data_IF_692713491471
#
_entry.id   IF_692713491471
#
_cell.length_a   1.000
_cell.length_b   1.000
_cell.length_c   1.000
_cell.angle_alpha   90.00
_cell.angle_beta   90.00
_cell.angle_gamma   90.00
#
_symmetry.space_group_name_H-M   'P 1'
#
loop_
_entity.id
_entity.type
_entity.pdbx_description
1 polymer ?
#
# COMPACT_ATOMS: atom_id res chain seq x y z
N UNK A 1 23.28 -1.55 87.17
CA UNK A 1 22.34 -0.86 86.64
C UNK A 1 22.81 0.25 85.75
N UNK A 2 23.13 0.12 84.34
CA UNK A 2 23.23 1.34 83.13
C UNK A 2 24.81 1.39 83.02
N UNK A 3 24.94 0.70 81.54
CA UNK A 3 26.33 0.62 80.81
C UNK A 3 25.77 1.77 79.53
N UNK A 4 27.10 1.95 78.74
CA UNK A 4 27.33 2.83 77.48
C UNK A 4 27.23 4.46 78.14
N UNK A 5 28.19 5.28 77.19
CA UNK A 5 29.51 5.19 75.92
C UNK A 5 29.58 6.29 75.75
N UNK A 6 30.69 6.78 74.84
CA UNK A 6 30.92 7.92 74.17
C UNK A 6 30.58 8.34 72.96
N UNK A 7 30.65 9.64 72.19
CA UNK A 7 30.12 10.13 71.53
C UNK A 7 30.62 9.95 70.05
N UNK A 8 30.29 9.23 69.23
CA UNK A 8 30.31 8.56 67.90
C UNK A 8 30.47 9.65 66.82
N UNK A 9 31.12 10.32 66.30
CA UNK A 9 31.30 10.97 64.92
C UNK A 9 30.07 11.16 64.25
N UNK A 10 29.53 12.36 64.31
CA UNK A 10 28.28 13.00 63.31
C UNK A 10 28.77 12.46 61.61
N UNK A 11 28.36 11.17 60.72
CA UNK A 11 28.64 11.24 59.90
C UNK A 11 28.38 12.33 58.71
N UNK A 12 29.51 12.90 58.08
CA UNK A 12 29.49 13.56 56.39
C UNK A 12 28.20 13.35 56.00
N UNK A 13 27.47 14.25 56.27
CA UNK A 13 26.27 14.26 54.97
C UNK A 13 26.85 14.25 53.80
N UNK A 14 26.73 13.23 52.93
CA UNK A 14 26.74 13.75 51.46
C UNK A 14 25.63 14.80 50.80
N UNK A 15 26.39 16.10 50.69
CA UNK A 15 25.50 17.07 49.81
C UNK A 15 25.27 16.50 48.20
N UNK A 16 24.62 15.61 48.14
CA UNK A 16 24.27 15.47 46.53
C UNK A 16 23.56 16.72 46.48
N UNK A 17 23.71 17.72 45.60
CA UNK A 17 23.26 18.68 44.85
C UNK A 17 21.79 18.71 44.33
N UNK A 18 20.90 19.42 44.46
CA UNK A 18 19.57 19.08 44.44
C UNK A 18 19.56 19.28 42.35
N UNK A 19 20.57 19.49 42.14
CA UNK A 19 20.10 19.30 40.48
C UNK A 19 20.92 18.18 39.62
N UNK A 20 21.66 17.75 40.65
CA UNK A 20 22.74 16.22 39.96
C UNK A 20 21.18 15.44 40.58
N UNK A 21 20.77 15.37 41.64
CA UNK A 21 19.79 14.44 41.67
C UNK A 21 18.77 14.07 40.72
N UNK A 22 18.43 15.43 40.14
CA UNK A 22 17.01 15.43 39.05
C UNK A 22 18.05 15.14 37.72
N UNK A 23 18.84 15.57 37.80
CA UNK A 23 19.96 14.68 36.19
C UNK A 23 20.07 13.26 36.27
N UNK A 24 20.41 12.51 37.28
CA UNK A 24 20.42 11.42 37.37
C UNK A 24 18.74 10.75 37.53
N UNK A 25 17.62 11.25 38.31
CA UNK A 25 16.22 10.82 37.50
C UNK A 25 15.89 11.04 36.45
N UNK A 26 16.17 11.70 35.93
CA UNK A 26 16.13 12.13 34.21
C UNK A 26 16.31 11.63 33.18
N UNK A 27 17.56 10.88 33.39
CA UNK A 27 18.80 10.36 32.86
C UNK A 27 17.67 8.66 33.27
N UNK A 28 17.40 8.04 34.47
CA UNK A 28 16.68 6.92 34.37
C UNK A 28 15.79 6.70 34.22
N UNK A 29 15.08 7.94 34.23
CA UNK A 29 13.78 7.88 33.24
C UNK A 29 13.79 7.80 31.53
N UNK A 30 14.60 8.44 31.00
CA UNK A 30 14.95 8.14 29.60
C UNK A 30 15.79 6.53 29.31
N UNK A 31 16.12 5.83 30.20
CA UNK A 31 16.81 4.78 30.29
C UNK A 31 15.59 3.97 30.12
N UNK A 32 14.59 3.98 30.87
CA UNK A 32 13.47 3.40 31.28
C UNK A 32 12.71 3.60 29.79
N UNK A 33 12.58 4.71 29.17
CA UNK A 33 12.16 5.21 27.96
C UNK A 33 11.87 4.07 27.09
N UNK A 34 13.30 3.64 27.02
CA UNK A 34 13.75 2.42 25.26
C UNK A 34 12.56 1.72 26.11
N UNK A 35 12.22 0.87 24.71
CA UNK A 35 11.36 -0.27 24.75
C UNK A 35 12.05 -1.17 25.32
N UNK A 36 10.77 -1.90 26.08
CA UNK A 36 10.95 -3.41 27.07
C UNK A 36 12.46 -4.29 26.31
N UNK A 37 11.79 -4.56 25.01
CA UNK A 37 12.63 -5.76 24.23
C UNK A 37 14.72 -5.60 24.09
N UNK A 38 14.66 -4.20 24.19
CA UNK A 38 16.43 -3.60 24.60
C UNK A 38 16.11 -3.28 25.65
N UNK A 39 15.92 -2.71 26.66
CA UNK A 39 16.11 -2.10 27.55
C UNK A 39 17.23 -2.83 28.53
N UNK A 40 16.90 -3.97 28.74
CA UNK A 40 18.19 -4.73 29.38
C UNK A 40 19.63 -4.53 28.26
N UNK A 41 19.99 -4.29 27.33
CA UNK A 41 20.77 -4.16 26.55
C UNK A 41 21.27 -2.76 27.11
N UNK A 42 20.21 -2.05 26.87
CA UNK A 42 20.78 -0.29 27.10
C UNK A 42 21.24 -0.51 28.30
N UNK A 43 20.60 -1.15 29.25
CA UNK A 43 20.91 -0.26 31.09
C UNK A 43 22.36 -1.17 30.82
N UNK A 44 22.78 -2.46 30.20
CA UNK A 44 23.88 -3.28 30.16
C UNK A 44 25.11 -2.53 29.30
N UNK A 45 25.18 -1.64 28.64
CA UNK A 45 25.95 -0.39 28.00
C UNK A 45 26.01 0.82 29.17
N UNK A 46 24.85 1.38 29.57
CA UNK A 46 25.01 2.59 29.86
C UNK A 46 25.77 2.15 31.52
N UNK A 47 25.54 1.30 31.71
CA UNK A 47 26.68 0.78 33.35
C UNK A 47 28.27 0.74 33.06
N UNK A 48 28.06 0.94 32.14
CA UNK A 48 30.19 0.99 31.64
C UNK A 48 30.78 1.76 31.56
N UNK A 49 30.55 2.92 31.64
CA UNK A 49 30.54 4.29 31.74
C UNK A 49 29.81 5.49 31.36
N UNK A 50 29.98 6.82 32.21
CA UNK A 50 29.28 7.56 32.78
C UNK A 50 29.00 8.22 31.27
N UNK A 51 29.73 8.11 30.55
CA UNK A 51 29.76 8.82 28.87
C UNK A 51 28.48 8.04 28.25
N UNK A 52 28.11 7.06 28.76
CA UNK A 52 27.45 5.97 27.49
C UNK A 52 25.78 6.18 28.33
N UNK A 53 26.02 6.47 29.56
CA UNK A 53 24.52 7.17 30.56
C UNK A 53 23.88 8.41 29.86
N UNK A 54 25.05 9.52 29.67
CA UNK A 54 24.87 10.27 28.97
C UNK A 54 23.87 10.57 27.71
N UNK A 55 24.01 9.25 26.78
CA UNK A 55 23.72 9.28 25.57
C UNK A 55 22.22 8.84 25.45
N UNK A 56 21.65 8.42 26.33
CA UNK A 56 20.16 8.56 26.99
C UNK A 56 19.80 9.99 26.49
N UNK A 57 20.14 11.14 27.23
CA UNK A 57 19.64 12.35 26.51
C UNK A 57 20.47 12.87 25.58
N UNK A 58 21.78 12.72 25.50
CA UNK A 58 22.20 13.49 24.20
C UNK A 58 22.44 12.91 22.41
N UNK A 59 22.30 11.63 22.39
CA UNK A 59 22.19 10.61 21.28
C UNK A 59 21.73 9.37 21.65
N UNK A 60 20.17 9.62 22.00
CA UNK A 60 19.56 8.39 22.20
C UNK A 60 19.83 6.64 21.00
N UNK A 61 20.08 7.28 19.90
CA UNK A 61 20.02 6.15 19.24
C UNK A 61 21.59 5.72 18.69
N UNK A 62 22.51 6.67 19.17
CA UNK A 62 23.90 5.84 19.53
C UNK A 62 23.75 5.06 20.72
N UNK A 63 22.98 5.31 21.66
CA UNK A 63 23.34 4.30 22.49
C UNK A 63 22.78 3.05 22.16
N UNK A 64 21.46 2.90 22.12
CA UNK A 64 20.48 1.64 21.23
C UNK A 64 21.90 1.12 20.15
N UNK A 65 22.22 2.06 18.94
CA UNK A 65 23.03 1.26 18.12
C UNK A 65 24.58 0.64 18.61
N UNK A 66 25.13 0.82 19.60
CA UNK A 66 26.08 0.45 20.79
C UNK A 66 25.33 -1.42 21.36
N UNK A 67 24.15 -0.56 21.82
CA UNK A 67 23.47 -1.77 22.46
C UNK A 67 23.09 -3.08 21.76
N UNK A 68 22.55 -3.01 20.33
CA UNK A 68 21.92 -3.72 19.60
C UNK A 68 22.81 -4.19 18.15
N UNK A 69 24.50 -3.93 18.49
CA UNK A 69 25.84 -4.56 18.15
C UNK A 69 25.16 -4.34 16.53
N UNK A 70 24.88 -2.73 16.04
CA UNK A 70 25.19 -1.85 14.81
C UNK A 70 26.41 -1.80 14.51
N UNK A 71 26.20 -2.05 12.96
CA UNK A 71 27.46 -1.99 12.06
C UNK A 71 28.68 -3.48 12.45
N UNK A 72 29.98 -3.20 11.96
CA UNK A 72 30.95 -3.94 12.46
C UNK A 72 31.74 -3.86 13.23
N UNK A 73 31.94 -5.25 14.25
CA UNK A 73 32.35 -4.95 15.21
C UNK A 73 34.30 -3.75 15.47
N UNK A 74 34.63 -3.24 14.15
CA UNK A 74 35.83 -2.72 13.99
C UNK A 74 35.39 -0.87 14.53
N UNK A 75 34.03 -0.64 13.45
CA UNK A 75 33.16 0.12 13.58
C UNK A 75 32.52 0.96 15.24
N UNK A 76 32.03 -0.04 15.98
CA UNK A 76 31.89 -0.66 17.34
C UNK A 76 33.02 0.13 18.10
N UNK A 77 33.90 -0.28 17.75
CA UNK A 77 35.60 -0.19 19.00
C UNK A 77 35.96 1.27 18.72
N UNK A 78 36.05 1.74 17.45
CA UNK A 78 35.81 3.47 17.24
C UNK A 78 35.19 4.36 17.87
N UNK A 79 34.16 3.97 17.50
CA UNK A 79 32.99 4.95 17.81
C UNK A 79 32.78 4.81 20.05
N UNK A 80 33.28 3.44 20.52
CA UNK A 80 33.53 3.69 21.94
C UNK A 80 35.00 3.87 22.51
N UNK A 81 36.08 4.27 21.48
CA UNK A 81 37.25 4.83 21.67
C UNK A 81 37.03 6.28 21.68
N UNK A 82 35.89 6.98 20.53
CA UNK A 82 35.89 8.23 20.63
C UNK A 82 35.30 8.70 21.84
N UNK A 83 33.94 8.00 22.29
CA UNK A 83 33.47 8.27 23.82
C UNK A 83 33.66 8.17 24.70
N UNK A 84 34.96 7.07 24.60
CA UNK A 84 35.93 7.59 26.16
C UNK A 84 37.21 8.16 26.31
N UNK A 85 37.33 8.93 24.62
CA UNK A 85 38.59 9.59 24.30
C UNK A 85 37.87 11.38 25.04
N UNK A 86 36.44 11.67 24.61
CA UNK A 86 35.91 12.85 25.17
C UNK A 86 35.70 13.85 23.64
N UNK A 87 36.37 12.69 22.50
CA UNK A 87 35.79 13.33 21.28
C UNK A 87 34.53 13.87 21.07
N UNK A 88 34.34 14.86 19.83
CA UNK A 88 33.35 15.36 19.22
C UNK A 88 32.37 14.14 19.09
N UNK A 89 31.07 13.69 19.61
CA UNK A 89 29.78 13.00 19.69
C UNK A 89 29.38 12.41 18.03
N UNK A 90 29.63 13.72 17.20
CA UNK A 90 29.65 13.42 15.96
C UNK A 90 30.53 12.33 15.35
N UNK A 91 31.83 12.32 15.71
CA UNK A 91 33.32 11.67 15.13
C UNK A 91 32.76 10.29 15.50
N UNK A 92 32.17 9.97 16.95
CA UNK A 92 31.41 8.64 17.46
C UNK A 92 30.42 8.47 16.44
N UNK A 93 30.12 8.86 15.78
CA UNK A 93 28.20 8.58 15.47
C UNK A 93 29.24 8.11 13.84
N UNK A 94 29.69 9.26 12.90
CA UNK A 94 30.13 9.05 11.88
C UNK A 94 31.00 7.48 11.97
N UNK A 95 31.72 7.00 12.96
CA UNK A 95 32.83 5.64 12.71
C UNK A 95 31.44 4.54 13.02
N UNK A 96 30.06 4.77 13.42
CA UNK A 96 29.39 3.59 13.24
C UNK A 96 28.38 3.93 12.10
N UNK A 97 28.69 4.82 11.53
CA UNK A 97 27.76 4.91 9.82
C UNK A 97 26.47 5.68 10.58
N UNK A 98 26.13 6.20 11.55
CA UNK A 98 24.89 6.78 12.07
C UNK A 98 24.90 8.09 11.55
N UNK A 99 23.85 8.08 11.02
CA UNK A 99 23.56 9.47 10.34
C UNK A 99 22.72 10.38 11.41
N UNK A 100 23.67 11.76 11.55
CA UNK A 100 22.99 12.46 12.64
C UNK A 100 21.90 13.21 12.72
N UNK A 101 20.80 13.00 12.02
CA UNK A 101 19.68 13.47 12.10
C UNK A 101 18.95 12.52 13.29
N UNK A 102 19.13 11.66 13.33
CA UNK A 102 19.17 10.58 14.30
C UNK A 102 19.30 10.91 16.02
N UNK A 103 20.28 11.49 15.85
CA UNK A 103 20.32 12.26 17.38
C UNK A 103 18.86 13.22 17.80
N UNK A 104 18.06 13.55 17.01
CA UNK A 104 16.87 14.42 17.86
C UNK A 104 15.71 13.17 18.22
N UNK A 105 15.98 12.09 17.65
CA UNK A 105 15.09 10.87 17.99
C UNK A 105 14.70 10.85 19.60
N UNK A 106 13.98 10.44 20.29
CA UNK A 106 13.48 10.00 21.44
C UNK A 106 13.92 8.37 22.06
N UNK A 107 13.98 8.18 22.55
CA UNK A 107 13.86 6.59 22.94
C UNK A 107 13.18 5.80 22.72
N UNK A 108 11.89 6.47 22.42
CA UNK A 108 11.02 5.17 22.61
C UNK A 108 10.55 5.00 20.89
N UNK A 109 11.39 5.74 20.50
CA UNK A 109 11.79 5.80 19.00
C UNK A 109 12.60 4.11 18.50
N UNK A 110 13.25 3.14 18.96
CA UNK A 110 14.11 2.83 19.05
C UNK A 110 13.66 1.12 19.81
N UNK A 111 12.47 0.39 18.90
CA UNK A 111 11.81 -0.90 19.19
C UNK A 111 12.44 -1.95 18.56
N UNK A 112 13.30 -1.69 17.46
CA UNK A 112 13.49 -2.72 16.35
C UNK A 112 15.29 -2.31 16.15
N UNK A 113 15.93 -3.37 15.81
CA UNK A 113 17.53 -3.10 15.22
C UNK A 113 17.16 -2.37 14.17
N UNK A 114 18.14 -1.67 14.20
CA UNK A 114 18.24 -0.49 13.30
C UNK A 114 18.76 -1.27 11.62
N UNK A 115 18.53 -1.10 11.00
CA UNK A 115 18.95 -1.48 9.29
C UNK A 115 19.60 -0.56 8.88
N UNK A 116 20.15 -0.89 7.18
CA UNK A 116 20.84 0.21 6.39
C UNK A 116 19.71 1.54 6.63
N UNK A 117 20.13 2.61 7.00
CA UNK A 117 19.76 3.83 7.39
C UNK A 117 20.15 5.17 6.54
N UNK A 118 19.03 6.10 5.97
CA UNK A 118 19.37 7.35 5.38
C UNK A 118 20.71 8.22 5.57
N UNK A 119 21.86 7.94 5.27
CA UNK A 119 22.62 9.00 5.00
C UNK A 119 23.70 10.17 3.60
N UNK A 120 22.02 10.19 3.16
CA UNK A 120 22.20 10.94 2.15
C UNK A 120 22.28 12.66 2.79
N UNK A 121 23.01 13.66 2.56
CA UNK A 121 23.04 14.96 3.09
C UNK A 121 21.86 15.86 2.92
N UNK A 122 21.33 16.35 1.50
CA UNK A 122 19.97 16.43 1.39
C UNK A 122 18.79 16.18 2.04
N UNK A 123 19.16 14.55 2.01
CA UNK A 123 17.69 14.00 3.28
C UNK A 123 18.29 14.29 4.25
N UNK A 124 19.16 14.09 4.89
CA UNK A 124 19.47 14.28 6.07
C UNK A 124 19.33 16.04 7.13
N UNK A 125 19.18 16.86 6.08
CA UNK A 125 19.32 18.08 6.34
C UNK A 125 17.21 18.32 5.91
N UNK A 126 16.53 17.73 5.48
CA UNK A 126 15.19 17.77 5.35
C UNK A 126 14.41 16.97 6.36
N UNK A 127 14.94 15.98 6.37
CA UNK A 127 14.40 14.86 7.31
C UNK A 127 14.00 15.62 9.18
N UNK A 128 15.15 16.41 9.44
CA UNK A 128 14.95 16.61 10.53
C UNK A 128 14.11 17.98 10.72
N UNK A 129 13.49 18.67 9.80
CA UNK A 129 12.22 19.36 10.55
C UNK A 129 10.86 18.77 10.17
N UNK A 130 11.52 17.06 10.00
CA UNK A 130 10.19 16.45 9.78
C UNK A 130 9.79 15.47 11.12
N UNK A 131 10.70 15.44 11.87
CA UNK A 131 10.87 14.37 13.18
C UNK A 131 9.28 14.65 14.59
N UNK A 132 9.26 13.47 14.77
CA UNK A 132 7.57 13.43 15.36
C UNK A 132 8.07 13.84 16.36
N UNK A 133 6.82 14.87 16.76
CA UNK A 133 7.15 15.77 18.29
C UNK A 133 6.22 14.85 19.61
N UNK A 134 5.68 13.66 18.85
CA UNK A 134 5.00 13.41 19.97
C UNK A 134 5.68 11.69 20.07
N UNK A 135 6.46 11.33 21.45
CA UNK A 135 6.91 9.88 21.22
C UNK A 135 6.73 9.03 21.20
N UNK A 136 4.93 8.92 21.06
CA UNK A 136 4.33 7.22 20.78
C UNK A 136 4.23 6.87 19.51
N UNK A 137 4.46 7.50 18.44
CA UNK A 137 4.55 7.54 17.31
C UNK A 137 5.71 7.42 16.50
N UNK A 138 6.95 7.90 17.51
CA UNK A 138 8.52 8.07 16.90
C UNK A 138 8.97 6.55 16.65
N UNK A 139 8.75 5.08 16.78
CA UNK A 139 9.38 4.05 16.29
C UNK A 139 8.60 3.64 15.11
N UNK A 140 6.84 4.29 14.95
CA UNK A 140 6.33 4.00 13.69
C UNK A 140 6.93 5.04 12.80
N UNK A 141 6.86 6.25 12.92
CA UNK A 141 7.32 7.04 11.97
C UNK A 141 8.93 6.36 11.45
N UNK A 142 9.67 6.13 11.95
CA UNK A 142 11.16 6.00 12.08
C UNK A 142 11.08 4.75 11.13
N UNK A 143 10.36 3.61 11.34
CA UNK A 143 10.11 2.48 10.78
C UNK A 143 9.60 2.67 9.30
N UNK A 144 8.72 3.31 8.99
CA UNK A 144 7.77 4.13 7.76
C UNK A 144 8.93 4.69 7.13
N UNK A 145 9.66 5.72 7.26
CA UNK A 145 10.17 6.53 7.34
C UNK A 145 11.96 5.74 6.05
N UNK A 146 12.28 4.84 7.45
CA UNK A 146 13.81 3.87 6.79
C UNK A 146 12.93 3.03 5.30
N UNK A 147 11.69 2.49 5.73
CA UNK A 147 11.10 1.50 4.74
C UNK A 147 11.30 2.47 3.98
N UNK A 148 10.42 3.78 3.50
CA UNK A 148 9.95 4.37 2.45
C UNK A 148 10.93 4.74 2.07
N UNK A 149 12.53 4.82 2.24
CA UNK A 149 13.43 5.31 1.42
C UNK A 149 14.24 3.61 1.00
N UNK A 150 14.11 3.00 1.55
CA UNK A 150 14.77 1.87 0.87
C UNK A 150 13.71 0.97 -0.50
N UNK A 151 12.55 1.10 -0.57
CA UNK A 151 11.92 0.61 -1.64
C UNK A 151 11.48 2.04 -2.61
N UNK A 152 11.68 2.69 -2.09
CA UNK A 152 11.21 3.82 -3.13
C UNK A 152 12.00 5.58 -3.51
N UNK A 153 12.91 5.65 -2.24
CA UNK A 153 13.77 6.55 -2.69
C UNK A 153 13.43 7.75 -1.67
N UNK A 154 14.60 8.80 -1.45
CA UNK A 154 14.40 9.60 -0.78
C UNK A 154 13.12 10.92 -0.51
N UNK A 155 12.52 11.10 -1.81
CA UNK A 155 11.74 12.27 -1.76
C UNK A 155 10.21 11.43 -1.19
N UNK A 156 10.12 10.31 -1.78
CA UNK A 156 8.73 9.61 -1.49
C UNK A 156 9.17 9.32 0.40
N UNK A 157 9.79 9.06 0.96
CA UNK A 157 10.50 8.66 2.39
C UNK A 157 10.27 10.41 2.58
N UNK A 158 10.76 11.16 2.49
CA UNK A 158 10.02 12.86 2.83
C UNK A 158 8.51 12.92 3.24
N UNK A 159 7.88 12.98 1.78
CA UNK A 159 6.54 12.95 1.90
C UNK A 159 6.33 11.86 2.93
N UNK A 160 6.19 10.67 3.03
CA UNK A 160 5.65 9.79 3.84
C UNK A 160 6.37 10.68 5.36
N UNK A 161 7.45 10.52 5.69
CA UNK A 161 7.50 11.67 6.81
C UNK A 161 6.74 12.46 7.42
N UNK A 162 6.18 13.19 6.33
CA UNK A 162 5.47 15.13 6.59
C UNK A 162 3.82 14.52 6.87
N UNK A 163 3.64 13.14 6.29
CA UNK A 163 2.01 13.03 6.59
C UNK A 163 1.45 11.84 7.56
N UNK A 164 1.36 12.34 9.21
CA UNK A 164 0.62 11.85 9.97
C UNK A 164 -0.17 9.85 9.78
N UNK A 165 -1.03 10.00 8.58
CA UNK A 165 -1.41 9.22 8.24
C UNK A 165 -0.85 8.05 7.86
N UNK A 166 0.77 7.87 7.56
CA UNK A 166 1.23 6.53 7.53
C UNK A 166 1.81 5.89 8.85
N UNK A 167 2.23 7.08 9.95
CA UNK A 167 2.63 6.49 11.24
C UNK A 167 1.38 6.04 12.40
N UNK A 168 -0.13 6.53 12.23
CA UNK A 168 -1.03 6.60 12.96
C UNK A 168 -1.02 4.87 13.18
N UNK A 169 -1.70 4.41 14.23
CA UNK A 169 -1.69 2.79 14.79
C UNK A 169 -2.94 1.93 14.15
N UNK A 170 -3.49 2.83 13.38
CA UNK A 170 -4.53 1.57 12.42
C UNK A 170 -3.79 1.32 11.15
N UNK A 171 -4.05 0.82 10.77
CA UNK A 171 -3.92 -0.11 9.64
C UNK A 171 -4.42 0.85 8.16
N UNK A 172 -2.54 1.04 7.28
CA UNK A 172 -3.18 2.11 6.03
C UNK A 172 -3.76 0.86 5.28
N UNK A 173 -4.93 1.51 4.35
CA UNK A 173 -5.32 0.84 3.28
C UNK A 173 -5.27 1.82 2.09
N UNK A 174 -4.31 2.20 1.03
CA UNK A 174 -3.51 0.98 0.80
C UNK A 174 -2.08 0.73 1.58
N UNK A 175 -1.59 -0.60 1.84
CA UNK A 175 -0.72 -0.37 2.45
C UNK A 175 0.79 0.31 1.74
N UNK A 176 1.23 0.65 2.79
CA UNK A 176 2.58 1.34 2.37
C UNK A 176 3.53 1.01 1.12
N UNK A 177 3.88 -0.47 1.15
CA UNK A 177 4.51 -0.88 0.05
C UNK A 177 4.25 -0.81 -1.28
N UNK A 178 2.79 -1.07 -1.62
CA UNK A 178 1.88 -0.89 -2.29
C UNK A 178 1.82 0.68 -2.97
N UNK A 179 1.78 1.59 -2.27
CA UNK A 179 2.02 3.12 -2.19
C UNK A 179 3.18 3.50 -2.82
N UNK A 180 4.28 2.53 -2.04
CA UNK A 180 5.27 2.92 -2.66
C UNK A 180 6.13 2.86 -3.92
N UNK A 181 5.13 0.99 -4.58
CA UNK A 181 5.49 0.54 -6.12
C UNK A 181 4.23 1.67 -7.03
N UNK A 182 3.61 1.85 -6.25
CA UNK A 182 2.71 3.04 -7.29
C UNK A 182 3.71 4.00 -7.91
N UNK A 183 4.19 4.95 -6.49
CA UNK A 183 5.22 6.11 -6.54
C UNK A 183 6.82 5.50 -7.34
N UNK A 184 6.89 4.39 -7.61
CA UNK A 184 8.35 4.48 -8.05
C UNK A 184 7.52 3.86 -9.76
N UNK A 185 6.62 3.21 -10.03
CA UNK A 185 6.06 3.50 -11.31
C UNK A 185 5.95 4.26 -11.87
N UNK A 186 5.66 5.69 -11.13
CA UNK A 186 5.14 7.12 -11.62
C UNK A 186 6.64 7.47 -12.20
N UNK A 187 7.54 7.33 -12.29
CA UNK A 187 9.15 7.57 -12.65
C UNK A 187 9.52 6.43 -13.89
N UNK A 188 8.78 5.40 -13.99
CA UNK A 188 8.96 4.57 -14.96
C UNK A 188 7.40 4.29 -16.09
N UNK A 189 7.19 5.55 -17.02
CA UNK A 189 6.45 5.33 -17.44
C UNK A 189 6.17 4.33 -18.64
N UNK A 190 7.53 3.88 -19.31
CA UNK A 190 7.64 2.77 -20.09
C UNK A 190 7.11 1.85 -19.72
N UNK A 191 6.83 0.90 -18.04
CA UNK A 191 6.84 -0.04 -18.01
C UNK A 191 5.31 -0.05 -17.91
N UNK A 192 4.82 -1.52 -18.16
CA UNK A 192 3.37 -1.60 -18.06
C UNK A 192 2.42 -1.10 -16.68
N UNK A 193 3.40 -1.19 -15.56
CA UNK A 193 3.36 -0.26 -14.48
C UNK A 193 2.81 1.04 -14.35
N UNK A 194 3.91 1.77 -14.76
CA UNK A 194 3.88 2.98 -15.64
C UNK A 194 2.49 3.51 -16.06
N UNK A 195 2.30 2.39 -17.34
CA UNK A 195 1.15 3.17 -18.46
C UNK A 195 0.34 2.69 -17.76
N UNK A 196 0.13 2.08 -16.72
CA UNK A 196 -1.54 1.73 -15.87
C UNK A 196 -1.87 3.07 -15.09
N UNK A 197 -0.93 3.73 -14.98
CA UNK A 197 -1.42 5.22 -14.18
C UNK A 197 -2.44 6.47 -15.28
N UNK A 198 -3.31 6.52 -14.42
CA UNK A 198 -4.58 7.92 -14.67
C UNK A 198 -3.19 8.66 -13.99
N UNK A 199 -2.09 8.81 -13.14
CA UNK A 199 -1.97 10.33 -12.94
C UNK A 199 -0.38 9.72 -11.93
N UNK A 200 0.51 10.04 -12.70
CA UNK A 200 1.74 9.97 -11.53
C UNK A 200 1.82 10.31 -10.16
N UNK A 201 2.48 10.06 -9.33
CA UNK A 201 3.00 10.18 -7.53
C UNK A 201 3.49 11.82 -8.05
N UNK A 202 3.73 12.78 -7.00
CA UNK A 202 4.42 13.36 -6.92
C UNK A 202 4.87 14.00 -5.51
N UNK A 203 5.58 14.75 -5.22
CA UNK A 203 5.98 15.20 -3.76
C UNK A 203 5.14 15.98 -3.03
N UNK A 204 3.92 16.45 -3.88
CA UNK A 204 3.27 17.60 -2.63
C UNK A 204 1.96 16.98 -3.08
N UNK A 205 1.18 15.81 -3.59
CA UNK A 205 0.37 15.49 -3.54
C UNK A 205 -0.19 14.76 -2.09
N UNK A 206 -1.17 15.11 -2.09
CA UNK A 206 -1.84 14.68 -0.49
C UNK A 206 -1.91 13.23 -0.40
N UNK A 207 -2.25 12.50 0.93
CA UNK A 207 -2.02 11.17 0.76
C UNK A 207 -3.40 10.81 0.81
N UNK A 208 -4.71 11.56 0.85
CA UNK A 208 -5.86 11.03 0.29
C UNK A 208 -5.91 10.89 -1.51
N UNK A 209 -5.34 11.96 -1.98
CA UNK A 209 -5.25 11.97 -3.29
C UNK A 209 -4.52 10.64 -3.59
N UNK A 210 -3.02 10.41 -3.27
CA UNK A 210 -2.48 8.78 -3.00
C UNK A 210 -3.46 7.62 -3.23
N UNK A 211 -3.88 7.78 -2.30
CA UNK A 211 -4.64 6.45 -1.89
C UNK A 211 -5.86 6.23 -2.75
N UNK A 212 -6.43 7.35 -3.50
CA UNK A 212 -7.65 7.17 -4.51
C UNK A 212 -7.09 6.91 -6.04
N UNK A 213 -5.92 7.11 -6.13
CA UNK A 213 -5.23 7.35 -7.44
C UNK A 213 -4.76 5.39 -7.26
N UNK A 214 -3.96 5.49 -6.15
CA UNK A 214 -3.75 4.00 -5.55
C UNK A 214 -4.84 2.75 -6.04
N UNK A 215 -5.63 3.66 -5.54
CA UNK A 215 -7.23 2.20 -5.78
C UNK A 215 -7.32 2.29 -7.44
N UNK A 216 -7.38 3.57 -8.07
CA UNK A 216 -7.77 3.37 -9.57
C UNK A 216 -6.08 2.48 -10.47
N UNK A 217 -5.45 2.68 -9.80
CA UNK A 217 -4.19 2.29 -10.45
C UNK A 217 -4.43 0.60 -10.39
N UNK A 218 -4.91 0.37 -8.66
CA UNK A 218 -5.10 -1.38 -8.35
C UNK A 218 -6.17 -2.11 -9.74
N UNK A 219 -6.95 -1.27 -9.79
CA UNK A 219 -7.82 -1.85 -10.48
C UNK A 219 -7.58 -2.15 -12.12
N UNK A 220 -6.95 -0.89 -12.58
CA UNK A 220 -6.30 -0.97 -13.46
C UNK A 220 -5.64 -2.31 -14.00
N UNK A 221 -4.58 -2.49 -12.93
CA UNK A 221 -4.23 -3.92 -12.87
C UNK A 221 -4.79 -4.61 -13.10
N UNK A 222 -5.77 -4.67 -12.26
CA UNK A 222 -6.80 -6.18 -12.11
C UNK A 222 -7.16 -6.22 -13.45
N UNK A 223 -7.42 -5.28 -13.99
CA UNK A 223 -8.32 -4.94 -15.40
C UNK A 223 -7.19 -5.96 -16.53
N UNK A 224 -5.79 -5.41 -16.54
CA UNK A 224 -4.86 -5.74 -17.23
C UNK A 224 -4.31 -7.53 -17.17
N UNK A 225 -4.47 -7.84 -15.79
CA UNK A 225 -4.26 -9.83 -15.92
C UNK A 225 -5.58 -10.45 -16.07
N UNK A 226 -6.77 -9.85 -15.66
CA UNK A 226 -7.72 -10.21 -16.28
C UNK A 226 -8.05 -10.19 -18.11
N UNK A 227 -7.58 -9.27 -18.71
CA UNK A 227 -7.87 -9.54 -20.17
C UNK A 227 -6.54 -10.09 -20.69
N UNK A 228 -5.35 -10.18 -19.95
CA UNK A 228 -4.37 -11.14 -20.27
C UNK A 228 -4.35 -12.53 -20.14
N UNK A 229 -5.89 -13.04 -19.09
CA UNK A 229 -5.66 -14.44 -19.13
C UNK A 229 -7.28 -14.96 -19.75
N UNK A 230 -8.19 -13.84 -20.35
CA UNK A 230 -9.20 -14.00 -21.01
C UNK A 230 -8.78 -14.69 -22.29
N UNK A 231 -8.60 -15.99 -23.27
CA UNK A 231 -9.21 -16.35 -24.38
C UNK A 231 -10.43 -16.22 -24.85
N UNK A 232 -10.57 -14.89 -25.16
CA UNK A 232 -12.04 -14.59 -25.65
C UNK A 232 -12.24 -14.75 -27.73
N UNK A 233 -13.15 -15.59 -28.16
CA UNK A 233 -13.28 -15.49 -29.48
C UNK A 233 -14.40 -14.28 -29.22
N UNK A 234 -14.77 -13.60 -30.66
CA UNK A 234 -15.41 -12.33 -30.76
C UNK A 234 -16.64 -13.19 -30.60
N UNK A 235 -17.75 -12.50 -30.15
CA UNK A 235 -19.28 -13.23 -30.04
C UNK A 235 -20.46 -12.26 -30.95
N UNK A 236 -19.90 -11.05 -31.38
CA UNK A 236 -20.86 -10.25 -32.01
C UNK A 236 -19.99 -9.69 -33.22
N UNK A 237 -20.45 -9.01 -34.04
CA UNK A 237 -19.55 -8.46 -35.19
C UNK A 237 -19.56 -6.90 -34.59
N UNK A 238 -18.57 -5.81 -34.98
CA UNK A 238 -18.11 -4.98 -35.06
C UNK A 238 -18.67 -4.33 -36.27
N UNK A 239 -19.31 -2.86 -36.29
CA UNK A 239 -20.12 -2.58 -37.68
C UNK A 239 -20.64 -0.93 -37.02
N UNK A 240 -21.63 -0.88 -37.76
CA UNK A 240 -22.35 0.47 -37.92
C UNK A 240 -23.72 0.69 -38.33
N UNK A 241 -24.82 0.81 -37.38
CA UNK A 241 -26.16 1.58 -37.27
C UNK A 241 -26.41 2.94 -37.21
N UNK A 242 -27.59 3.22 -37.79
CA UNK A 242 -27.56 4.48 -37.62
C UNK A 242 -26.80 5.62 -37.93
N UNK A 243 -26.02 5.79 -38.15
CA UNK A 243 -24.74 7.04 -38.37
C UNK A 243 -23.69 6.75 -36.91
N UNK A 244 -23.77 5.54 -36.56
CA UNK A 244 -22.67 5.03 -35.22
C UNK A 244 -22.12 4.15 -35.41
N UNK A 245 -21.17 3.72 -34.97
CA UNK A 245 -19.78 2.87 -35.06
C UNK A 245 -20.09 2.31 -33.75
N UNK A 246 -19.97 1.18 -33.81
CA UNK A 246 -19.72 -0.01 -32.65
C UNK A 246 -18.23 -1.05 -32.77
N UNK A 247 -17.60 -0.53 -31.74
CA UNK A 247 -15.96 -1.04 -31.93
C UNK A 247 -16.33 -1.89 -30.15
N UNK A 248 -15.10 -3.29 -30.53
CA UNK A 248 -15.37 -3.87 -29.13
C UNK A 248 -14.15 -3.32 -28.57
N UNK A 249 -14.05 -3.21 -27.25
CA UNK A 249 -12.90 -2.94 -26.62
C UNK A 249 -12.51 -4.62 -25.86
N UNK A 250 -11.30 -4.64 -26.01
CA UNK A 250 -10.25 -6.06 -26.10
C UNK A 250 -9.42 -5.89 -25.31
N UNK A 251 -8.17 -4.70 -25.34
CA UNK A 251 -7.15 -4.63 -25.07
C UNK A 251 -7.34 -3.94 -23.61
N UNK A 252 -5.94 -4.07 -22.69
CA UNK A 252 -5.92 -2.74 -21.54
C UNK A 252 -6.18 -1.52 -22.12
N UNK A 253 -5.35 -1.12 -23.39
CA UNK A 253 -5.38 -0.06 -24.34
C UNK A 253 -6.35 0.58 -24.43
N UNK A 254 -7.23 -0.48 -24.79
CA UNK A 254 -8.76 0.31 -25.46
C UNK A 254 -9.74 0.20 -24.55
N UNK A 255 -9.51 0.41 -22.89
CA UNK A 255 -10.62 0.15 -21.89
C UNK A 255 -9.86 1.51 -21.46
N UNK A 256 -8.39 1.69 -21.32
CA UNK A 256 -7.90 3.25 -20.72
C UNK A 256 -8.44 4.42 -22.12
N UNK A 257 -8.20 4.15 -22.86
CA UNK A 257 -8.40 5.28 -23.90
C UNK A 257 -9.68 5.42 -23.61
N UNK A 258 -10.64 4.52 -23.77
CA UNK A 258 -12.24 4.93 -23.49
C UNK A 258 -12.35 5.41 -22.64
N UNK A 259 -12.18 4.77 -21.33
CA UNK A 259 -11.99 5.45 -19.73
C UNK A 259 -11.60 6.90 -19.53
N UNK A 260 -10.55 7.37 -20.09
CA UNK A 260 -10.17 8.71 -20.48
C UNK A 260 -10.77 9.48 -21.42
N UNK A 261 -11.41 9.02 -22.79
CA UNK A 261 -12.47 10.05 -23.58
C UNK A 261 -13.53 9.81 -22.73
N UNK A 262 -14.20 9.25 -22.06
CA UNK A 262 -15.47 9.14 -21.76
C UNK A 262 -15.98 9.62 -20.11
N UNK A 263 -14.68 10.15 -19.45
CA UNK A 263 -14.40 10.01 -18.30
C UNK A 263 -15.70 9.13 -17.47
N UNK A 264 -15.37 7.50 -17.24
CA UNK A 264 -16.41 7.56 -17.15
C UNK A 264 -15.70 5.90 -15.70
N UNK A 265 -16.19 4.50 -15.93
CA UNK A 265 -16.09 3.71 -14.85
C UNK A 265 -15.67 2.63 -14.53
N UNK A 266 -14.88 2.43 -16.36
CA UNK A 266 -14.77 1.28 -17.42
C UNK A 266 -13.37 0.73 -16.30
N UNK A 267 -12.47 0.94 -15.79
CA UNK A 267 -10.77 0.59 -14.83
C UNK A 267 -11.40 -0.22 -14.05
N UNK A 268 -12.75 -0.31 -13.51
CA UNK A 268 -13.57 -1.30 -12.43
C UNK A 268 -13.99 -2.47 -13.05
N UNK A 269 -14.06 -2.50 -14.09
CA UNK A 269 -14.65 -3.62 -15.64
C UNK A 269 -14.52 -5.17 -15.23
N UNK A 270 -13.07 -5.15 -14.72
CA UNK A 270 -12.44 -6.36 -14.00
C UNK A 270 -13.17 -7.48 -13.66
N UNK A 271 -14.13 -7.39 -12.62
CA UNK A 271 -15.13 -7.81 -11.76
C UNK A 271 -16.36 -8.69 -12.49
N UNK A 272 -16.91 -7.87 -14.11
CA UNK A 272 -18.08 -8.07 -14.30
C UNK A 272 -16.84 -9.29 -15.86
N UNK A 273 -16.09 -9.08 -16.19
CA UNK A 273 -15.37 -9.78 -17.35
C UNK A 273 -14.95 -11.05 -16.53
N UNK A 274 -14.77 -11.30 -15.19
CA UNK A 274 -14.36 -12.30 -14.14
C UNK A 274 -15.58 -12.88 -14.08
N UNK A 275 -16.97 -12.74 -13.85
CA UNK A 275 -17.71 -12.84 -13.27
C UNK A 275 -18.30 -13.94 -14.58
N UNK A 276 -18.71 -13.70 -15.41
CA UNK A 276 -19.35 -14.04 -16.84
C UNK A 276 -19.04 -13.65 -18.07
N UNK A 277 -19.53 -13.74 -19.29
CA UNK A 277 -19.86 -13.60 -20.90
C UNK A 277 -20.07 -12.19 -20.08
N UNK A 278 -19.23 -11.51 -20.75
CA UNK A 278 -19.53 -9.66 -20.73
C UNK A 278 -18.61 -9.31 -21.72
N UNK A 279 -18.68 -8.70 -22.83
CA UNK A 279 -18.61 -7.94 -23.30
C UNK A 279 -18.62 -6.44 -24.07
N UNK A 280 -17.53 -5.71 -23.89
CA UNK A 280 -18.10 -4.40 -24.14
C UNK A 280 -17.87 -3.41 -25.72
N UNK A 281 -18.10 -2.79 -25.79
CA UNK A 281 -17.93 -1.93 -27.26
C UNK A 281 -17.83 -0.20 -26.61
N UNK A 282 -17.45 0.04 -27.23
CA UNK A 282 -17.21 2.28 -27.72
C UNK A 282 -18.01 1.95 -28.72
N UNK A 283 -19.22 2.79 -28.75
CA UNK A 283 -20.09 3.54 -29.44
C UNK A 283 -19.76 4.97 -29.57
N UNK A 284 -19.62 4.71 -30.78
CA UNK A 284 -18.69 6.44 -32.09
C UNK A 284 -19.75 6.63 -32.80
N UNK A 285 -19.56 8.30 -32.96
CA UNK A 285 -19.91 9.13 -33.59
C UNK A 285 -18.61 9.96 -34.16
N UNK A 286 -18.60 10.03 -35.76
CA UNK A 286 -17.44 10.75 -36.51
C UNK A 286 -15.91 9.99 -35.86
N UNK A 287 -15.76 8.99 -35.29
CA UNK A 287 -14.90 8.20 -34.95
C UNK A 287 -14.37 8.47 -33.07
N UNK A 288 -15.42 9.61 -32.79
CA UNK A 288 -15.22 9.79 -31.40
C UNK A 288 -16.11 9.19 -30.22
N UNK A 289 -15.61 8.66 -29.34
CA UNK A 289 -17.10 7.71 -28.05
C UNK A 289 -17.99 8.32 -27.85
N UNK A 290 -19.08 7.92 -28.03
CA UNK A 290 -20.12 9.10 -27.48
C UNK A 290 -21.17 7.78 -26.66
N UNK A 291 -20.97 6.63 -26.16
CA UNK A 291 -21.24 5.76 -25.15
C UNK A 291 -20.72 4.48 -25.31
N UNK A 292 -20.95 3.68 -24.10
CA UNK A 292 -20.54 2.26 -23.75
C UNK A 292 -21.41 1.48 -23.66
N UNK A 293 -21.44 0.17 -24.43
CA UNK A 293 -22.17 -0.55 -24.21
C UNK A 293 -22.16 -2.03 -23.80
N UNK A 294 -22.54 -2.58 -22.49
CA UNK A 294 -21.87 -3.93 -22.13
C UNK A 294 -23.19 -5.14 -22.64
N UNK A 295 -22.98 -5.99 -23.51
CA UNK A 295 -23.22 -7.01 -23.87
C UNK A 295 -23.51 -8.63 -22.86
N UNK A 296 -24.19 -8.92 -22.60
CA UNK A 296 -24.34 -10.39 -21.80
C UNK A 296 -24.92 -11.02 -22.30
N UNK A 297 -25.20 -12.63 -21.63
CA UNK A 297 -26.18 -13.64 -21.96
C UNK A 297 -27.35 -13.17 -21.44
N UNK A 298 -28.45 -13.55 -22.43
CA UNK A 298 -30.02 -13.14 -22.16
C UNK A 298 -30.12 -14.14 -20.56
N UNK A 299 -30.78 -14.03 -19.66
CA UNK A 299 -30.81 -14.45 -18.32
C UNK A 299 -31.67 -15.99 -19.06
N UNK A 300 -32.60 -16.01 -19.51
CA UNK A 300 -33.55 -17.69 -20.18
C UNK A 300 -33.09 -18.22 -21.04
N UNK A 301 -32.04 -17.28 -22.13
CA UNK A 301 -31.96 -18.08 -23.32
C UNK A 301 -30.31 -17.49 -23.59
N UNK A 302 -29.69 -18.69 -23.61
CA UNK A 302 -28.03 -18.37 -23.56
C UNK A 302 -27.69 -18.09 -25.01
N UNK A 303 -28.47 -18.37 -25.73
CA UNK A 303 -28.17 -17.92 -27.48
C UNK A 303 -28.22 -16.79 -27.57
N UNK A 304 -29.25 -15.74 -26.77
CA UNK A 304 -29.27 -14.42 -27.35
C UNK A 304 -28.65 -13.67 -26.68
N UNK A 305 -27.99 -12.44 -26.95
CA UNK A 305 -27.78 -11.42 -26.45
C UNK A 305 -28.20 -10.35 -25.71
N UNK A 306 -28.06 -9.48 -25.03
CA UNK A 306 -28.76 -9.15 -24.34
C UNK A 306 -28.11 -7.50 -23.94
N UNK A 307 -28.68 -6.86 -23.76
CA UNK A 307 -28.01 -5.63 -23.61
C UNK A 307 -28.00 -5.12 -22.05
N UNK A 308 -26.92 -5.53 -20.97
CA UNK A 308 -26.79 -5.55 -20.45
C UNK A 308 -26.93 -4.37 -19.17
N UNK A 309 -25.87 -2.96 -20.02
CA UNK A 309 -25.80 -1.44 -19.35
C UNK A 309 -25.45 -0.82 -21.01
N UNK A 310 -26.11 0.43 -21.18
CA UNK A 310 -25.80 1.60 -21.88
C UNK A 310 -25.49 2.38 -21.47
N UNK A 311 -24.19 3.15 -21.17
CA UNK A 311 -23.85 4.26 -20.63
C UNK A 311 -23.28 5.45 -21.12
N UNK A 312 -23.82 6.97 -21.18
CA UNK A 312 -22.99 7.91 -21.80
C UNK A 312 -22.15 8.13 -20.93
N UNK A 313 -20.93 9.61 -21.67
CA UNK A 313 -19.94 10.14 -20.60
C UNK A 313 -20.39 10.38 -19.23
N UNK A 314 -19.48 10.06 -18.14
CA UNK A 314 -19.57 10.10 -16.91
C UNK A 314 -20.46 9.07 -16.25
N UNK A 315 -20.81 7.75 -17.13
CA UNK A 315 -22.05 6.82 -16.38
C UNK A 315 -23.20 7.20 -16.87
N UNK A 316 -23.29 8.11 -17.44
CA UNK A 316 -24.56 8.99 -17.50
C UNK A 316 -25.50 8.12 -18.60
N UNK A 317 -26.94 7.97 -18.34
CA UNK A 317 -27.78 7.50 -19.27
C UNK A 317 -28.04 7.87 -20.91
N UNK A 318 -27.18 7.51 -21.63
CA UNK A 318 -27.12 7.36 -22.79
C UNK A 318 -28.46 7.77 -23.39
N UNK A 319 -28.32 8.91 -24.77
CA UNK A 319 -29.80 9.53 -25.36
C UNK A 319 -30.47 8.10 -25.96
N UNK A 320 -31.65 8.91 -26.08
CA UNK A 320 -32.51 7.77 -27.13
C UNK A 320 -32.32 6.97 -28.22
N UNK A 321 -31.38 8.30 -28.78
CA UNK A 321 -31.02 7.52 -30.64
C UNK A 321 -29.98 6.84 -30.32
N UNK A 322 -28.94 6.89 -29.43
CA UNK A 322 -27.69 6.06 -29.07
C UNK A 322 -28.54 4.73 -28.74
N UNK A 323 -29.73 4.39 -27.84
CA UNK A 323 -30.28 3.17 -27.81
C UNK A 323 -31.53 2.85 -29.09
N UNK A 324 -31.34 3.15 -30.17
CA UNK A 324 -32.27 3.09 -31.08
C UNK A 324 -31.00 2.50 -32.28
N UNK A 325 -29.80 3.02 -32.33
CA UNK A 325 -28.63 2.52 -33.04
C UNK A 325 -28.29 0.90 -32.20
N UNK A 326 -28.35 0.85 -31.30
CA UNK A 326 -28.12 -0.20 -30.53
C UNK A 326 -29.14 -1.18 -30.35
N UNK A 327 -30.25 -1.24 -30.52
CA UNK A 327 -30.92 -2.10 -30.41
C UNK A 327 -30.70 -2.72 -32.54
N UNK A 328 -31.26 -1.38 -33.32
CA UNK A 328 -30.62 -1.58 -34.82
C UNK A 328 -29.43 -2.59 -35.14
N UNK A 329 -27.87 -2.23 -33.78
CA UNK A 329 -27.00 -3.10 -34.52
C UNK A 329 -27.22 -4.09 -34.50
N UNK A 330 -28.01 -4.39 -33.24
CA UNK A 330 -27.78 -6.40 -32.38
C UNK A 330 -28.76 -6.77 -32.92
N UNK A 331 -29.84 -6.30 -33.49
CA UNK A 331 -30.49 -7.01 -34.45
C UNK A 331 -30.44 -7.16 -35.84
N UNK A 332 -29.43 -6.64 -36.12
CA UNK A 332 -28.52 -7.16 -37.44
C UNK A 332 -27.49 -7.79 -36.76
N UNK A 333 -26.99 -8.55 -36.04
CA UNK A 333 -26.16 -9.49 -35.61
C UNK A 333 -26.67 -11.33 -35.60
N UNK A 334 -25.51 -12.33 -36.25
CA UNK A 334 -25.65 -13.27 -36.43
C UNK A 334 -26.05 -13.77 -35.13
N UNK A 335 -27.56 -14.57 -34.57
CA UNK A 335 -27.27 -15.06 -33.11
C UNK A 335 -26.74 -16.45 -33.60
N UNK A 336 -25.96 -16.50 -32.47
CA UNK A 336 -25.35 -18.05 -32.26
C UNK A 336 -24.76 -17.83 -30.31
N UNK A 337 -25.40 -19.05 -30.11
CA UNK A 337 -24.55 -19.18 -28.26
C UNK A 337 -23.09 -18.58 -28.29
N UNK A 338 -23.00 -18.35 -27.20
CA UNK A 338 -21.63 -17.48 -26.55
C UNK A 338 -20.80 -18.31 -26.79
N UNK A 339 -19.80 -17.92 -27.40
CA UNK A 339 -18.26 -18.51 -27.21
C UNK A 339 -17.61 -19.17 -25.73
N UNK A 340 -17.17 -20.39 -25.60
CA UNK A 340 -16.87 -20.41 -24.20
C UNK A 340 -15.57 -19.75 -23.71
N UNK A 341 -15.48 -19.46 -22.86
CA UNK A 341 -14.54 -18.46 -22.25
C UNK A 341 -13.86 -19.25 -21.62
N UNK A 342 -12.40 -19.35 -21.82
CA UNK A 342 -11.29 -19.73 -21.05
C UNK A 342 -10.16 -19.25 -20.27
N UNK A 343 -10.50 -19.19 -19.20
CA UNK A 343 -9.12 -19.08 -18.63
C UNK A 343 -7.91 -19.57 -18.50
N UNK A 344 -6.87 -18.58 -18.65
CA UNK A 344 -5.44 -19.12 -19.10
C UNK A 344 -4.86 -18.44 -17.81
N UNK A 345 -4.72 -19.49 -17.00
CA UNK A 345 -4.19 -19.23 -15.41
C UNK A 345 -2.28 -18.85 -15.59
N UNK A 346 -1.96 -19.72 -16.54
CA UNK A 346 -0.43 -19.41 -17.36
C UNK A 346 -0.29 -18.16 -17.45
N UNK A 347 -1.04 -17.81 -18.65
CA UNK A 347 -0.80 -16.06 -19.01
C UNK A 347 -0.99 -15.01 -17.90
N UNK A 348 -1.77 -15.40 -17.20
CA UNK A 348 -2.28 -14.44 -15.86
C UNK A 348 -1.01 -14.30 -15.04
N UNK A 349 -0.10 -15.31 -14.99
CA UNK A 349 0.37 -15.07 -13.87
C UNK A 349 2.43 -15.39 -15.22
N UNK A 350 2.25 -15.05 -16.32
CA UNK A 350 3.44 -14.34 -17.25
C UNK A 350 3.22 -13.04 -16.71
N UNK A 351 1.75 -12.28 -17.10
CA UNK A 351 1.36 -11.12 -17.42
C UNK A 351 1.75 -10.67 -15.54
N UNK A 352 1.59 -11.36 -14.61
CA UNK A 352 2.15 -10.89 -13.00
C UNK A 352 3.21 -10.77 -13.04
N UNK A 353 4.14 -11.49 -13.11
CA UNK A 353 5.60 -11.62 -13.32
C UNK A 353 5.95 -9.80 -13.91
N UNK A 354 5.64 -10.20 -15.47
CA UNK A 354 5.99 -8.94 -16.04
C UNK A 354 5.97 -7.87 -15.53
N UNK A 355 4.60 -7.52 -15.14
CA UNK A 355 3.78 -6.02 -14.61
C UNK A 355 4.97 -6.25 -13.50
N UNK A 356 5.28 -6.82 -12.80
CA UNK A 356 6.02 -6.68 -11.21
C UNK A 356 7.43 -7.18 -11.25
N UNK A 357 7.99 -7.74 -12.28
CA UNK A 357 9.77 -7.57 -12.61
C UNK A 357 10.60 -6.52 -11.97
N UNK A 358 10.08 -5.21 -13.03
CA UNK A 358 10.89 -3.70 -12.87
C UNK A 358 11.15 -3.57 -11.26
N UNK A 359 10.50 -3.44 -10.59
CA UNK A 359 9.82 -2.75 -9.52
C UNK A 359 10.90 -3.84 -8.36
N UNK A 360 10.09 -5.44 -8.67
CA UNK A 360 10.98 -6.36 -7.62
C UNK A 360 12.52 -6.47 -8.13
N UNK A 361 12.79 -6.31 -8.92
CA UNK A 361 14.55 -5.79 -9.20
C UNK A 361 15.19 -5.04 -8.38
N UNK A 362 14.31 -4.17 -7.83
CA UNK A 362 15.10 -2.97 -7.31
C UNK A 362 15.16 -3.32 -5.34
N UNK A 363 14.47 -3.97 -5.17
CA UNK A 363 14.19 -4.45 -3.94
C UNK A 363 15.08 -5.72 -2.94
N UNK A 364 15.34 -5.13 -1.85
CA UNK A 364 16.24 -6.28 -1.34
C UNK A 364 15.34 -7.47 -1.49
N UNK A 365 15.83 -8.66 -0.75
CA UNK A 365 14.81 -9.96 -0.30
C UNK A 365 14.20 -9.90 0.33
N UNK A 366 13.99 -9.49 1.08
CA UNK A 366 13.20 -8.73 2.49
C UNK A 366 12.05 -8.18 2.43
N UNK A 367 12.51 -6.64 1.01
CA UNK A 367 11.28 -5.99 1.01
C UNK A 367 10.36 -6.67 0.04
N UNK A 368 11.13 -7.43 -1.18
CA UNK A 368 10.29 -8.45 -2.14
C UNK A 368 9.33 -8.87 -1.64
N UNK A 369 9.90 -10.31 -0.36
CA UNK A 369 9.04 -11.02 -0.09
C UNK A 369 7.64 -10.92 0.61
N UNK A 370 8.38 -9.36 1.70
CA UNK A 370 6.95 -8.56 2.17
C UNK A 370 5.92 -8.16 1.05
N UNK A 371 6.70 -7.45 -0.17
CA UNK A 371 6.03 -6.90 -1.18
C UNK A 371 4.66 -8.21 -1.85
N UNK A 372 5.47 -9.25 -2.25
CA UNK A 372 5.35 -10.42 -3.29
C UNK A 372 3.92 -10.88 -2.57
N UNK A 373 3.53 -10.93 -1.01
CA UNK A 373 2.90 -11.45 -0.06
C UNK A 373 1.80 -10.33 -0.29
N UNK A 374 2.03 -9.49 -0.15
CA UNK A 374 0.72 -7.90 -0.27
C UNK A 374 0.48 -7.99 -1.86
N UNK A 375 0.98 -8.25 -2.77
CA UNK A 375 0.47 -8.59 -3.98
C UNK A 375 -0.16 -9.57 -4.45
N UNK A 376 -0.10 -10.52 -3.77
CA UNK A 376 -0.59 -12.00 -3.86
C UNK A 376 -2.06 -12.32 -2.74
N UNK A 377 -1.95 -11.83 -1.66
CA UNK A 377 -3.06 -12.07 -0.74
C UNK A 377 -3.96 -10.70 -1.53
N UNK A 378 -3.91 -9.85 -1.78
CA UNK A 378 -4.65 -8.94 -2.65
C UNK A 378 -5.59 -9.42 -3.79
N UNK A 379 -4.67 -10.31 -4.36
CA UNK A 379 -5.26 -11.45 -5.50
C UNK A 379 -6.14 -12.06 -4.85
N UNK A 380 -5.81 -12.77 -3.76
CA UNK A 380 -6.43 -13.95 -3.01
C UNK A 380 -8.03 -13.57 -2.69
N UNK A 381 -7.78 -12.46 -1.55
CA UNK A 381 -8.84 -11.72 -0.94
C UNK A 381 -10.17 -12.41 -1.60
N UNK A 382 -10.51 -11.66 -2.67
CA UNK A 382 -11.23 -10.97 -3.21
C UNK A 382 -12.19 -12.70 -4.20
N UNK A 383 -11.11 -13.31 -4.45
CA UNK A 383 -11.39 -14.76 -4.71
C UNK A 383 -12.58 -15.35 -3.85
N UNK A 384 -11.90 -15.35 -2.38
CA UNK A 384 -12.90 -15.83 -1.17
C UNK A 384 -14.05 -14.95 -1.20
N UNK A 385 -14.15 -13.70 -1.37
CA UNK A 385 -15.50 -12.94 -1.13
C UNK A 385 -16.33 -13.51 -2.14
N UNK A 386 -15.94 -13.88 -3.25
CA UNK A 386 -16.41 -14.67 -4.67
C UNK A 386 -17.45 -15.80 -4.93
N UNK A 387 -16.61 -16.75 -4.03
CA UNK A 387 -17.37 -18.32 -3.54
C UNK A 387 -18.39 -18.22 -2.57
N UNK A 388 -18.14 -17.10 -1.60
CA UNK A 388 -19.29 -17.03 -0.80
C UNK A 388 -20.63 -16.65 -1.26
N UNK A 389 -20.69 -15.17 -2.24
CA UNK A 389 -21.65 -14.55 -2.85
C UNK A 389 -22.40 -15.77 -3.78
N UNK A 390 -21.48 -16.39 -4.82
CA UNK A 390 -21.78 -17.46 -5.69
C UNK A 390 -22.63 -18.31 -4.76
N UNK A 391 -22.12 -18.92 -3.79
CA UNK A 391 -22.79 -20.00 -2.93
C UNK A 391 -23.90 -19.39 -2.60
N UNK A 392 -24.13 -17.54 -1.96
CA UNK A 392 -25.54 -17.65 -1.56
C UNK A 392 -26.67 -17.09 -2.78
N UNK A 393 -25.98 -16.80 -4.07
CA UNK A 393 -27.22 -16.58 -5.01
C UNK A 393 -27.63 -18.44 -5.91
N UNK A 394 -26.81 -19.36 -5.51
CA UNK A 394 -27.16 -20.79 -5.31
C UNK A 394 -27.92 -21.27 -4.23
N UNK A 395 -27.87 -20.92 -3.33
CA UNK A 395 -28.85 -20.76 -2.44
C UNK A 395 -30.31 -20.17 -2.40
N UNK A 396 -30.48 -19.18 -2.94
CA UNK A 396 -31.27 -18.14 -3.17
C UNK A 396 -32.32 -19.14 -4.49
N UNK A 397 -31.33 -19.43 -5.76
CA UNK A 397 -32.27 -20.04 -6.57
C UNK A 397 -32.75 -21.57 -6.66
N UNK A 398 -32.36 -21.97 -5.50
CA UNK A 398 -33.04 -23.56 -5.00
C UNK A 398 -33.91 -23.31 -4.48
N UNK A 399 -34.82 -22.61 -3.92
CA UNK A 399 -35.73 -22.68 -3.50
C UNK A 399 -36.92 -22.79 -4.23
N UNK A 400 -37.60 -24.00 -4.40
CA UNK A 400 -38.71 -23.82 -4.79
C UNK A 400 -39.82 -23.48 -4.48
N UNK A 401 -40.57 -22.61 -5.38
CA UNK A 401 -41.58 -21.81 -5.01
C UNK A 401 -42.72 -22.43 -4.15
N UNK A 402 -43.51 -21.94 -3.16
CA UNK A 402 -44.58 -22.87 -2.63
C UNK A 402 -45.70 -22.96 -3.91
N UNK A 403 -46.18 -23.85 -3.98
CA UNK A 403 -46.89 -24.76 -4.88
C UNK A 403 -47.99 -23.73 -4.29
N UNK A 404 -48.79 -23.53 -5.16
CA UNK A 404 -50.13 -22.95 -4.83
C UNK A 404 -50.83 -24.19 -5.07
N UNK A 405 -51.71 -24.83 -3.90
CA UNK A 405 -52.25 -25.66 -4.06
C UNK A 405 -53.76 -24.90 -4.70
N UNK A 406 -54.48 -25.58 -5.55
CA UNK A 406 -56.10 -25.27 -5.76
C UNK A 406 -56.65 -26.53 -4.93
N UNK A 407 -57.44 -25.90 -4.01
CA UNK A 407 -58.69 -26.65 -4.05
C UNK A 407 -59.42 -26.73 -2.79
N UNK A 408 -60.16 -25.79 -2.28
CA UNK A 408 -61.37 -25.87 -1.42
C UNK A 408 -61.97 -25.11 -0.86
N UNK A 409 -63.87 -24.88 -1.99
CA UNK A 409 -64.91 -24.91 -1.43
C UNK A 409 -65.47 -23.66 -1.21
N UNK A 410 -66.48 -23.50 -2.00
CA UNK A 410 -67.72 -23.08 -2.13
C UNK A 410 -68.28 -22.48 -0.59
N UNK A 411 -68.68 -21.04 -0.23
CA UNK A 411 -69.32 -20.86 0.20
C UNK A 411 -70.04 -19.31 0.04
N UNK A 412 -71.74 -19.04 -0.80
CA UNK A 412 -72.68 -18.40 -0.74
C UNK A 412 -72.28 -17.69 -2.42
#
# INVERSE_FOLDING_TARGET
MQSKRPITSRKKLDSTSPALENTQLRRSQLLQSFHFSCRRRVDEIANQAACFEELAETFPGLLFALATNYGTAEARRAAVAHLISGSRLREAANALGLPWWMRKLPPQAFNKRLETLPDDPKFSARIVNLLPTVPAISAKWLERVTQAYRICGPEFALWVARHDRFHAPLITDPALPYVAAWAWFADHPETLGGQLLRRPWTPNMSPRRAFDEVTAWRKRIRLALTLSSLSRKPWLSEGSALGYEFVELRTIEDFINESDAMDNCLDSFSEKLESGVSYVFSIRRNGLPVADIEIGVHPVDPTLPTIVQLRGPRNRRAHPEIWRAAYSWLGSQELHPVPPQVVNSAARRRAWRALWKPYLATLSPADREQFEKIALELDKLRTRRRTRTQRMRTATAQRPDPILSEDAGTAC
#
